data_IF_659614716033
#
_entry.id   IF_659614716033
#
_cell.length_a   1.000
_cell.length_b   1.000
_cell.length_c   1.000
_cell.angle_alpha   90.00
_cell.angle_beta   90.00
_cell.angle_gamma   90.00
#
_symmetry.space_group_name_H-M   'P 1'
#
loop_
_entity.id
_entity.type
_entity.pdbx_description
1 polymer ?
#
# COMPACT_ATOMS: atom_id res chain seq x y z
N UNK A 1 -9.38 -7.45 -42.25
CA UNK A 1 -9.49 -7.30 -41.03
C UNK A 1 -8.75 -8.07 -40.52
N UNK A 2 -7.85 -7.36 -39.11
CA UNK A 2 -7.09 -8.40 -38.37
C UNK A 2 -7.55 -8.27 -37.23
N UNK A 3 -7.13 -9.10 -36.25
CA UNK A 3 -8.02 -9.41 -35.39
C UNK A 3 -7.70 -7.98 -34.15
N UNK A 4 -8.91 -7.32 -33.81
CA UNK A 4 -9.03 -6.51 -32.36
C UNK A 4 -7.77 -6.70 -31.67
N UNK A 5 -6.63 -5.31 -31.64
CA UNK A 5 -5.37 -5.34 -30.63
C UNK A 5 -5.99 -5.98 -29.35
N UNK A 6 -5.21 -7.42 -28.83
CA UNK A 6 -5.30 -8.17 -28.03
C UNK A 6 -5.39 -6.51 -26.48
N UNK A 7 -6.24 -6.47 -26.09
CA UNK A 7 -6.13 -5.27 -25.15
C UNK A 7 -4.60 -5.78 -23.47
N UNK A 8 -4.33 -4.53 -24.20
CA UNK A 8 -2.97 -4.78 -23.30
C UNK A 8 -3.45 -4.86 -22.00
N UNK A 9 -3.18 -5.59 -20.73
CA UNK A 9 -3.76 -5.22 -19.89
C UNK A 9 -2.59 -4.72 -19.17
N UNK A 10 -2.51 -3.82 -19.02
CA UNK A 10 -1.52 -2.56 -18.15
C UNK A 10 -1.74 -3.25 -16.89
N UNK A 11 -1.16 -4.34 -16.59
CA UNK A 11 -1.03 -4.74 -15.32
C UNK A 11 -0.49 -3.78 -14.03
N UNK A 12 -1.67 -3.76 -13.16
CA UNK A 12 -1.18 -2.30 -12.28
C UNK A 12 -0.67 -2.57 -10.77
N UNK A 13 0.64 -2.65 -10.27
CA UNK A 13 1.29 -3.13 -9.01
C UNK A 13 0.38 -2.33 -8.16
N UNK A 14 0.41 -2.79 -6.96
CA UNK A 14 -0.03 -1.88 -5.93
C UNK A 14 1.43 -1.75 -5.00
N UNK A 15 1.47 -0.16 -4.48
CA UNK A 15 2.71 0.04 -4.15
C UNK A 15 2.27 1.37 -2.77
N UNK A 16 2.82 0.41 -1.82
CA UNK A 16 2.33 1.54 -0.39
C UNK A 16 3.59 2.52 -0.35
N UNK A 17 3.06 3.13 -0.18
CA UNK A 17 4.40 4.38 -0.01
C UNK A 17 4.59 4.93 1.37
N UNK A 18 5.90 4.05 2.02
CA UNK A 18 6.28 4.08 3.45
C UNK A 18 6.35 5.75 4.09
N UNK A 19 6.81 6.40 2.81
CA UNK A 19 7.01 8.04 3.74
C UNK A 19 5.78 7.94 4.02
N UNK A 20 4.77 8.41 3.43
CA UNK A 20 3.23 8.49 3.33
C UNK A 20 2.58 7.76 5.03
N UNK A 21 3.16 6.92 4.98
CA UNK A 21 2.78 5.95 6.23
C UNK A 21 3.62 6.17 7.01
N UNK A 22 4.55 6.83 7.19
CA UNK A 22 5.32 7.12 8.67
C UNK A 22 4.88 8.77 8.73
N UNK A 23 4.23 9.03 8.05
CA UNK A 23 3.66 10.75 8.18
C UNK A 23 2.01 10.42 8.35
N UNK A 24 1.34 9.66 8.08
CA UNK A 24 -0.05 9.16 8.84
C UNK A 24 0.22 9.05 9.84
N UNK A 25 1.14 7.88 10.53
CA UNK A 25 1.29 7.46 11.80
C UNK A 25 1.75 8.53 12.92
N UNK A 26 2.72 9.76 12.10
CA UNK A 26 2.77 10.97 13.29
C UNK A 26 1.92 11.72 13.47
N UNK A 27 0.63 11.77 12.72
CA UNK A 27 -0.52 12.17 13.26
C UNK A 27 -1.58 11.45 13.99
N UNK A 28 -1.56 11.36 15.15
CA UNK A 28 -1.64 10.46 16.14
C UNK A 28 -3.47 11.23 15.94
N UNK A 29 -3.85 11.30 15.12
CA UNK A 29 -5.45 11.97 15.19
C UNK A 29 -6.41 10.72 15.08
N UNK A 30 -6.14 9.70 15.43
CA UNK A 30 -7.31 8.64 15.06
C UNK A 30 -8.19 8.13 16.47
N UNK A 31 -9.42 7.87 16.22
CA UNK A 31 -10.05 7.28 17.39
C UNK A 31 -9.54 5.86 17.91
N UNK A 32 -9.39 4.97 17.07
CA UNK A 32 -9.09 3.34 17.59
C UNK A 32 -7.61 3.56 18.71
N UNK A 33 -6.69 4.12 18.71
CA UNK A 33 -5.66 4.26 19.60
C UNK A 33 -6.49 5.08 20.85
N UNK A 34 -6.85 6.11 21.01
CA UNK A 34 -7.80 6.35 22.38
C UNK A 34 -8.11 5.43 22.83
N UNK A 35 -8.65 4.47 22.13
CA UNK A 35 -9.69 3.36 23.02
C UNK A 35 -8.77 1.91 23.76
N UNK A 36 -7.20 2.19 23.71
CA UNK A 36 -6.37 1.36 24.48
C UNK A 36 -5.85 2.43 25.81
N UNK A 37 -5.97 1.41 26.70
CA UNK A 37 -5.54 1.50 27.83
C UNK A 37 -4.38 2.26 28.39
N UNK A 38 -3.68 3.06 28.97
CA UNK A 38 -2.29 3.24 29.08
C UNK A 38 -1.70 1.71 30.47
N UNK A 39 -2.61 1.92 31.29
CA UNK A 39 -2.41 0.88 31.92
C UNK A 39 -3.25 -0.70 31.67
N UNK A 40 -2.31 -1.65 30.98
CA UNK A 40 -2.47 -3.10 30.43
C UNK A 40 -2.51 -3.73 31.64
N UNK A 41 -3.50 -4.64 31.86
CA UNK A 41 -3.26 -5.41 33.12
C UNK A 41 -3.36 -6.91 33.01
N UNK A 42 -4.68 -7.12 32.32
CA UNK A 42 -4.88 -8.65 31.84
C UNK A 42 -4.72 -8.68 30.66
N UNK A 43 -5.27 -9.97 30.07
CA UNK A 43 -5.08 -10.74 28.96
C UNK A 43 -5.85 -10.23 27.83
N UNK A 44 -7.04 -10.48 28.27
CA UNK A 44 -8.11 -9.42 27.77
C UNK A 44 -7.93 -7.70 26.97
N UNK A 45 -7.34 -7.05 27.90
CA UNK A 45 -6.64 -5.74 27.37
C UNK A 45 -5.41 -5.98 26.14
N UNK A 46 -4.45 -6.83 26.70
CA UNK A 46 -3.36 -6.56 25.84
C UNK A 46 -4.37 -7.75 24.38
N UNK A 47 -4.75 -8.34 24.38
CA UNK A 47 -5.91 -8.52 23.15
C UNK A 47 -6.71 -8.19 22.45
N UNK A 48 -7.38 -7.13 22.96
CA UNK A 48 -7.87 -5.60 22.49
C UNK A 48 -6.89 -4.76 21.90
N UNK A 49 -5.51 -4.37 22.59
CA UNK A 49 -5.11 -3.18 22.08
C UNK A 49 -4.29 -3.95 20.82
N UNK A 50 -3.84 -4.67 20.95
CA UNK A 50 -3.34 -5.47 19.64
C UNK A 50 -3.76 -5.62 18.48
N UNK A 51 -5.49 -5.96 18.52
CA UNK A 51 -6.66 -5.70 17.55
C UNK A 51 -6.67 -4.72 16.81
N UNK A 52 -6.61 -3.14 18.20
CA UNK A 52 -6.80 -1.79 17.87
C UNK A 52 -5.73 -1.02 17.19
N UNK A 53 -4.49 -1.43 17.36
CA UNK A 53 -3.09 -1.13 16.54
C UNK A 53 -3.20 -1.82 15.24
N UNK A 54 -3.52 -3.36 15.21
CA UNK A 54 -3.63 -3.94 14.01
C UNK A 54 -4.27 -3.62 12.96
N UNK A 55 -5.75 -3.13 13.06
CA UNK A 55 -6.83 -2.78 12.88
C UNK A 55 -6.29 -1.18 12.44
N UNK A 56 -5.72 -0.31 12.93
CA UNK A 56 -5.34 0.75 12.45
C UNK A 56 -4.22 0.73 11.57
N UNK A 57 -3.11 0.27 11.55
CA UNK A 57 -1.88 -0.31 10.85
C UNK A 57 -2.42 -0.77 9.33
N UNK A 58 -3.34 -1.25 9.27
CA UNK A 58 -3.81 -1.79 8.28
C UNK A 58 -4.65 -0.37 7.52
N UNK A 59 -5.45 -0.20 8.19
CA UNK A 59 -6.41 1.58 7.22
C UNK A 59 -5.61 2.51 7.04
N UNK A 60 -3.99 2.31 8.06
CA UNK A 60 -3.13 3.68 7.26
C UNK A 60 -2.56 3.40 6.14
N UNK A 61 -1.73 1.69 6.00
CA UNK A 61 -1.42 1.05 5.26
C UNK A 61 -2.40 1.05 3.51
N UNK A 62 -3.25 0.57 4.29
CA UNK A 62 -4.67 0.92 2.69
C UNK A 62 -4.64 2.15 2.31
N UNK A 63 -5.06 3.14 3.17
CA UNK A 63 -4.61 4.51 2.61
C UNK A 63 -3.82 5.12 1.88
N UNK A 64 -2.54 4.64 2.09
CA UNK A 64 -1.35 4.94 1.64
C UNK A 64 -0.62 4.36 0.27
N UNK A 65 -1.19 3.33 -0.04
CA UNK A 65 -1.50 2.48 -1.17
C UNK A 65 -1.53 3.11 -2.81
N UNK A 66 -1.00 3.17 -3.64
CA UNK A 66 -0.96 3.58 -5.25
C UNK A 66 -1.25 2.56 -5.97
N UNK A 67 -1.89 2.63 -6.63
CA UNK A 67 -1.84 1.50 -7.99
C UNK A 67 -0.71 2.54 -9.03
N UNK A 68 0.18 1.77 -9.56
CA UNK A 68 0.79 2.03 -10.61
C UNK A 68 0.66 1.58 -11.88
N UNK A 69 0.97 1.62 -12.68
CA UNK A 69 0.82 0.81 -14.00
C UNK A 69 2.27 0.07 -14.03
N UNK A 70 2.54 -1.32 -14.21
CA UNK A 70 3.65 -2.04 -14.01
C UNK A 70 4.30 -1.81 -15.22
N UNK A 71 5.20 -1.19 -15.06
CA UNK A 71 6.34 -0.82 -16.59
C UNK A 71 6.24 -2.16 -17.88
N UNK A 72 5.66 -1.26 -19.03
CA UNK A 72 5.73 -2.03 -19.47
C UNK A 72 6.98 -2.05 -19.85
N UNK A 73 7.69 -3.48 -19.84
CA UNK A 73 8.92 -3.18 -20.06
C UNK A 73 9.09 -3.92 -21.86
N UNK A 74 9.44 -2.61 -22.72
CA UNK A 74 9.01 -2.47 -23.92
C UNK A 74 10.69 -1.02 -23.85
N UNK A 75 11.86 -1.78 -23.56
CA UNK A 75 12.62 -1.27 -24.12
C UNK A 75 12.72 -1.16 -25.04
N UNK A 76 12.08 -0.52 -26.49
CA UNK A 76 12.49 -1.07 -27.64
C UNK A 76 14.42 -0.59 -27.92
N UNK A 77 14.77 -1.56 -28.19
CA UNK A 77 16.44 -1.16 -28.61
C UNK A 77 16.57 -0.11 -29.64
N UNK A 78 17.61 0.40 -30.05
CA UNK A 78 17.10 1.49 -30.77
C UNK A 78 17.90 0.41 -32.14
N UNK A 79 17.71 0.42 -33.42
CA UNK A 79 18.25 -0.35 -34.40
C UNK A 79 19.80 0.01 -34.19
N UNK A 80 20.50 -1.05 -34.34
CA UNK A 80 21.63 -1.34 -34.34
C UNK A 80 22.36 -1.14 -35.83
N UNK A 81 23.32 0.38 -36.13
CA UNK A 81 23.03 0.06 -37.50
C UNK A 81 24.00 -0.18 -37.50
N UNK A 82 24.52 -1.47 -38.31
CA UNK A 82 25.54 -1.70 -38.90
C UNK A 82 26.45 -0.91 -40.16
N UNK A 83 27.28 -0.27 -40.07
CA UNK A 83 27.97 -0.05 -41.22
C UNK A 83 28.19 -1.24 -42.39
#
# INVERSE_FOLDING_TARGET
MGPPDGGRLISSIKITDWKRVSTAFEKIDTPPLNSISDDIRTTEEIDHAIGALTSHVRTVVEKCERKVPASSDRRKFPPEISN
#
